data_IF_058028410313
#
_entry.id   IF_058028410313
#
_cell.length_a   1.000
_cell.length_b   1.000
_cell.length_c   1.000
_cell.angle_alpha   90.00
_cell.angle_beta   90.00
_cell.angle_gamma   90.00
#
_symmetry.space_group_name_H-M   'P 1'
#
loop_
_entity.id
_entity.type
_entity.pdbx_description
1 polymer ?
#
# COMPACT_ATOMS: atom_id res chain seq x y z
N UNK A 1 -3.55 2.80 -37.57
CA UNK A 1 -4.17 3.54 -36.07
C UNK A 1 -3.23 3.90 -34.86
N UNK A 2 -2.58 4.86 -35.31
CA UNK A 2 -1.69 5.64 -34.61
C UNK A 2 -3.13 5.87 -32.80
N UNK A 3 -2.81 5.47 -31.71
CA UNK A 3 -3.10 5.61 -30.69
C UNK A 3 -2.31 6.86 -30.35
N UNK A 4 -3.98 7.57 -30.65
CA UNK A 4 -4.28 9.26 -29.98
C UNK A 4 -4.08 9.14 -28.28
N UNK A 5 -2.56 9.38 -28.22
CA UNK A 5 -2.85 9.58 -26.66
C UNK A 5 -3.87 11.07 -26.42
N UNK A 6 -4.84 10.75 -25.43
CA UNK A 6 -5.70 11.70 -25.37
C UNK A 6 -4.19 12.52 -24.27
N UNK A 7 -4.77 13.92 -23.89
CA UNK A 7 -3.81 15.09 -23.20
C UNK A 7 -3.92 14.45 -21.87
N UNK A 8 -2.72 14.70 -21.58
CA UNK A 8 -2.64 14.72 -20.46
C UNK A 8 -3.54 15.24 -19.58
N UNK A 9 -4.22 14.85 -18.87
CA UNK A 9 -5.37 15.55 -17.67
C UNK A 9 -4.89 16.21 -16.40
N UNK A 10 -4.31 17.24 -16.08
CA UNK A 10 -3.85 17.75 -15.23
C UNK A 10 -4.92 17.68 -13.97
N UNK A 11 -3.85 17.18 -12.80
CA UNK A 11 -4.77 16.92 -11.65
C UNK A 11 -5.88 17.83 -10.88
N UNK A 12 -5.24 18.93 -11.37
CA UNK A 12 -6.71 20.12 -10.72
C UNK A 12 -7.95 19.88 -11.11
N UNK A 13 -8.05 18.83 -11.83
CA UNK A 13 -8.90 18.70 -13.30
C UNK A 13 -10.60 17.98 -12.65
N UNK A 14 -10.06 16.99 -11.83
CA UNK A 14 -10.24 15.91 -10.92
C UNK A 14 -11.28 16.61 -9.75
N UNK A 15 -12.75 16.67 -10.50
CA UNK A 15 -13.67 17.77 -9.66
C UNK A 15 -14.04 16.49 -8.48
N UNK A 16 -14.00 16.74 -7.26
CA UNK A 16 -14.26 16.17 -6.28
C UNK A 16 -15.79 15.59 -5.97
N UNK A 17 -16.26 16.53 -6.80
CA UNK A 17 -18.08 16.12 -7.44
C UNK A 17 -18.48 14.98 -7.76
N UNK A 18 -17.74 14.39 -8.46
CA UNK A 18 -18.02 13.35 -9.62
C UNK A 18 -16.85 11.93 -8.69
N UNK A 19 -16.81 12.17 -7.63
CA UNK A 19 -16.23 11.14 -6.88
C UNK A 19 -17.25 10.60 -5.16
N UNK A 20 -17.76 9.11 -5.58
CA UNK A 20 -18.73 9.27 -4.65
C UNK A 20 -17.98 9.11 -3.35
N UNK A 21 -19.12 9.01 -2.34
CA UNK A 21 -18.24 8.93 -0.49
C UNK A 21 -18.25 7.96 -0.34
N UNK A 22 -18.21 6.96 -1.06
CA UNK A 22 -18.05 5.10 -0.56
C UNK A 22 -17.68 4.81 -2.09
N UNK A 23 -16.17 4.77 -2.67
CA UNK A 23 -15.72 4.29 -3.96
C UNK A 23 -16.35 2.54 -4.44
N UNK A 24 -16.82 2.21 -5.14
CA UNK A 24 -17.04 0.83 -5.10
C UNK A 24 -16.36 0.55 -6.03
N UNK A 25 -15.30 -0.99 -5.41
CA UNK A 25 -14.40 -1.30 -5.68
C UNK A 25 -15.02 -3.53 -6.09
N UNK A 26 -14.58 -4.32 -6.34
CA UNK A 26 -14.88 -5.32 -6.48
C UNK A 26 -13.65 -6.57 -6.31
N UNK A 27 -13.79 -7.38 -5.49
CA UNK A 27 -12.97 -8.17 -5.06
C UNK A 27 -12.44 -9.01 -6.14
N UNK A 28 -11.58 -9.64 -6.64
CA UNK A 28 -11.58 -10.84 -7.39
C UNK A 28 -9.75 -11.48 -7.32
N UNK A 29 -9.61 -12.68 -7.14
CA UNK A 29 -8.30 -13.57 -7.12
C UNK A 29 -7.53 -12.96 -6.21
N UNK A 30 -8.04 -12.62 -4.70
CA UNK A 30 -7.13 -12.36 -4.00
C UNK A 30 -6.66 -10.90 -3.96
N UNK A 31 -7.36 -9.60 -4.59
CA UNK A 31 -7.64 -8.62 -5.12
C UNK A 31 -8.30 -7.86 -5.23
N UNK A 32 -8.49 -6.86 -4.80
CA UNK A 32 -9.67 -5.57 -4.86
C UNK A 32 -9.34 -4.67 -5.81
N UNK A 33 -9.75 -4.81 -6.97
CA UNK A 33 -9.55 -3.56 -8.10
C UNK A 33 -11.14 -2.82 -7.55
N UNK A 34 -10.15 -1.62 -8.55
CA UNK A 34 -10.96 -0.11 -9.21
C UNK A 34 -10.85 -0.07 -10.69
N UNK A 35 -12.44 -0.16 -11.34
CA UNK A 35 -12.36 -0.44 -12.23
C UNK A 35 -12.48 0.34 -12.84
N UNK A 36 -13.21 2.04 -12.12
CA UNK A 36 -13.10 2.87 -12.81
C UNK A 36 -12.06 3.94 -12.65
N UNK A 37 -11.19 4.30 -13.95
CA UNK A 37 -10.35 5.19 -14.09
C UNK A 37 -10.50 6.57 -13.21
N UNK A 38 -11.19 7.10 -13.41
CA UNK A 38 -11.21 8.04 -12.49
C UNK A 38 -11.04 7.77 -10.82
N UNK A 39 -11.87 6.80 -10.11
CA UNK A 39 -11.76 6.39 -8.84
C UNK A 39 -10.47 5.87 -8.82
N UNK A 40 -9.84 5.77 -9.66
CA UNK A 40 -8.46 4.41 -9.37
C UNK A 40 -7.33 5.85 -9.46
N UNK A 41 -7.49 6.66 -10.56
CA UNK A 41 -6.51 8.25 -10.42
C UNK A 41 -6.89 8.77 -9.31
N UNK A 42 -8.20 9.48 -8.42
CA UNK A 42 -8.42 9.89 -7.43
C UNK A 42 -7.77 9.48 -6.26
N UNK A 43 -7.86 7.75 -5.86
CA UNK A 43 -7.56 6.86 -5.10
C UNK A 43 -5.80 6.97 -4.90
N UNK A 44 -4.61 7.34 -6.24
CA UNK A 44 -3.66 7.05 -6.35
C UNK A 44 -3.12 8.62 -5.79
N UNK A 45 -3.81 9.85 -6.65
CA UNK A 45 -3.05 11.11 -6.57
C UNK A 45 -3.56 11.99 -5.77
N UNK A 46 -5.08 12.32 -5.47
CA UNK A 46 -5.24 12.73 -4.38
C UNK A 46 -5.40 12.46 -2.74
N UNK A 47 -5.63 10.51 -2.80
CA UNK A 47 -5.52 10.04 -1.80
C UNK A 47 -4.43 9.11 -1.25
N UNK A 48 -3.28 10.06 -1.64
CA UNK A 48 -1.82 9.60 -0.83
C UNK A 48 -1.67 8.38 -1.54
N UNK A 49 -1.59 7.71 -2.82
CA UNK A 49 -0.90 6.86 -3.50
C UNK A 49 -1.31 5.16 -2.68
N UNK A 50 -2.98 5.20 -2.66
CA UNK A 50 -3.27 4.29 -2.86
C UNK A 50 -3.44 2.93 -4.62
N UNK A 51 -3.14 2.04 -3.89
CA UNK A 51 -3.25 1.02 -5.36
C UNK A 51 -2.20 1.22 -6.30
N UNK A 52 -2.07 0.37 -7.28
CA UNK A 52 -1.13 0.03 -8.43
C UNK A 52 -2.24 -0.15 -9.60
N UNK A 53 -1.89 0.94 -10.57
CA UNK A 53 -2.58 0.88 -11.68
C UNK A 53 -2.04 -0.05 -12.94
N UNK A 54 -3.14 -0.58 -13.09
CA UNK A 54 -2.62 -1.94 -14.00
C UNK A 54 -1.91 -1.69 -15.43
N UNK A 55 -0.60 -2.61 -15.51
CA UNK A 55 0.17 -2.23 -16.32
C UNK A 55 1.22 -1.10 -16.46
N UNK A 56 0.63 0.28 -15.54
CA UNK A 56 1.46 1.11 -15.29
C UNK A 56 2.69 0.79 -13.85
N UNK A 57 4.10 0.43 -14.14
CA UNK A 57 4.91 0.54 -13.34
C UNK A 57 5.17 1.59 -12.03
N UNK A 58 5.40 2.43 -12.67
CA UNK A 58 5.63 4.00 -11.97
C UNK A 58 4.42 5.23 -12.59
N UNK A 59 3.46 5.02 -12.61
CA UNK A 59 2.31 5.83 -12.53
C UNK A 59 3.13 7.65 -12.66
N UNK A 60 2.80 8.34 -13.65
CA UNK A 60 2.85 9.75 -13.26
C UNK A 60 1.72 10.14 -12.53
N UNK A 61 2.39 11.60 -11.42
CA UNK A 61 1.14 11.97 -10.69
C UNK A 61 -0.05 12.92 -11.63
N UNK A 62 -0.56 12.46 -12.22
CA UNK A 62 -1.45 12.42 -13.36
C UNK A 62 -2.66 11.70 -13.77
N UNK A 63 -3.79 11.75 -13.80
CA UNK A 63 -4.58 11.09 -14.28
C UNK A 63 -4.37 9.78 -15.15
N UNK A 64 -4.95 8.62 -15.10
CA UNK A 64 -4.68 7.44 -16.46
C UNK A 64 -6.11 6.90 -16.23
N UNK A 65 -5.57 6.10 -17.60
CA UNK A 65 -7.17 5.63 -18.06
C UNK A 65 -7.18 4.44 -17.66
N UNK A 66 -6.61 3.66 -16.64
CA UNK A 66 -6.03 2.21 -16.45
C UNK A 66 -7.39 1.70 -15.07
N UNK A 67 -7.37 0.83 -14.85
CA UNK A 67 -8.12 0.24 -13.48
C UNK A 67 -6.82 0.26 -12.44
N UNK A 68 -6.94 0.23 -10.97
CA UNK A 68 -6.14 -0.05 -10.29
C UNK A 68 -6.08 -1.17 -9.28
N UNK A 69 -5.27 -1.80 -9.35
CA UNK A 69 -5.49 -3.20 -8.16
C UNK A 69 -5.15 -2.20 -6.41
N UNK A 70 -5.62 -2.58 -5.71
CA UNK A 70 -5.80 -2.37 -3.90
C UNK A 70 -4.80 -3.52 -3.77
N UNK A 71 -3.74 -4.17 -2.96
CA UNK A 71 -3.56 -5.18 -2.08
C UNK A 71 -4.50 -4.92 -1.04
N UNK A 72 -4.81 -6.28 -0.46
CA UNK A 72 -5.50 -6.88 0.61
C UNK A 72 -5.63 -5.69 1.93
N UNK A 73 -4.47 -5.37 2.09
CA UNK A 73 -4.14 -3.99 3.39
C UNK A 73 -4.40 -2.59 3.15
N UNK A 74 -4.23 -2.55 1.78
CA UNK A 74 -5.18 -1.00 1.41
C UNK A 74 -6.37 -1.04 1.26
N UNK A 75 -6.91 -2.10 0.84
CA UNK A 75 -8.24 -2.39 0.87
C UNK A 75 -9.47 -2.60 2.38
N UNK A 76 -8.43 -2.86 2.33
CA UNK A 76 -9.37 -3.38 4.14
C UNK A 76 -9.24 -1.24 4.88
N UNK A 77 -8.01 -1.26 4.74
CA UNK A 77 -7.26 0.11 5.56
C UNK A 77 -8.50 1.29 5.16
N UNK A 78 -9.04 0.87 3.29
CA UNK A 78 -9.90 2.11 3.07
C UNK A 78 -11.54 1.71 3.40
N UNK A 79 -11.36 0.81 3.62
CA UNK A 79 -12.88 -0.17 3.31
C UNK A 79 -13.21 0.70 5.37
N UNK A 80 -12.32 0.14 6.42
CA UNK A 80 -12.38 0.53 7.49
C UNK A 80 -12.76 2.33 7.35
N UNK A 81 -12.05 2.75 6.77
CA UNK A 81 -12.40 4.37 6.73
C UNK A 81 -13.64 4.91 5.84
N UNK A 82 -14.38 4.08 5.33
CA UNK A 82 -15.66 3.94 4.78
C UNK A 82 -15.26 5.19 3.19
N UNK A 83 -14.09 4.29 3.20
CA UNK A 83 -13.70 5.28 1.89
C UNK A 83 -13.94 4.24 0.11
N UNK A 84 -14.39 3.40 0.26
CA UNK A 84 -14.63 1.97 -0.32
C UNK A 84 -15.45 1.01 0.09
N UNK A 85 -16.50 0.55 -1.16
CA UNK A 85 -17.28 -0.72 -0.94
C UNK A 85 -16.43 -2.02 -1.86
N UNK A 86 -16.91 -3.11 -0.97
CA UNK A 86 -15.76 -4.28 -1.53
C UNK A 86 -16.94 -5.19 -2.31
N UNK A 87 -17.02 -5.34 -3.41
CA UNK A 87 -18.48 -6.15 -3.82
C UNK A 87 -17.93 -7.47 -4.49
N UNK A 88 -18.05 -9.15 -3.70
CA UNK A 88 -17.61 -9.99 -4.38
C UNK A 88 -19.16 -10.71 -5.42
N UNK A 89 -18.16 -10.80 -6.68
CA UNK A 89 -19.23 -11.09 -7.78
C UNK A 89 -19.91 -12.58 -7.61
N UNK A 90 -18.67 -13.75 -6.99
CA UNK A 90 -18.92 -14.82 -7.12
C UNK A 90 -20.30 -15.23 -5.98
N UNK A 91 -20.60 -14.66 -5.40
CA UNK A 91 -21.25 -14.76 -3.88
C UNK A 91 -22.45 -13.46 -3.75
N UNK A 92 -22.40 -12.19 -4.68
CA UNK A 92 -23.31 -11.57 -5.22
C UNK A 92 -23.47 -10.85 -3.53
N UNK A 93 -22.27 -10.32 -3.36
CA UNK A 93 -22.37 -9.91 -1.90
C UNK A 93 -21.46 -8.39 -1.72
N UNK A 94 -21.81 -7.56 -0.50
CA UNK A 94 -20.78 -6.65 -0.32
C UNK A 94 -20.33 -7.14 1.08
N UNK A 95 -19.05 -7.23 1.04
CA UNK A 95 -18.23 -7.59 2.14
C UNK A 95 -18.62 -6.45 4.11
N UNK A 96 -18.52 -6.45 4.68
CA UNK A 96 -18.58 -5.88 5.68
C UNK A 96 -17.03 -5.81 6.37
N UNK A 97 -16.72 -4.66 6.87
CA UNK A 97 -15.62 -4.58 7.61
C UNK A 97 -14.23 -5.85 8.35
N UNK A 98 -15.52 -6.65 9.06
CA UNK A 98 -15.22 -8.03 10.10
C UNK A 98 -15.06 -9.06 8.61
N UNK A 99 -15.64 -9.00 7.98
CA UNK A 99 -15.58 -10.21 6.93
C UNK A 99 -14.40 -9.94 5.86
N UNK A 100 -14.46 -9.09 5.78
CA UNK A 100 -13.20 -8.96 4.92
C UNK A 100 -12.16 -9.13 5.37
N UNK A 101 -12.06 -8.72 6.81
CA UNK A 101 -10.91 -8.67 7.70
C UNK A 101 -10.46 -10.03 7.68
N UNK A 102 -11.71 -11.26 8.05
CA UNK A 102 -11.51 -12.64 7.54
C UNK A 102 -10.82 -13.07 6.69
N UNK A 103 -11.09 -12.56 5.53
CA UNK A 103 -10.75 -13.04 4.12
C UNK A 103 -9.28 -13.09 4.30
N UNK A 104 -9.02 -11.81 4.58
CA UNK A 104 -7.54 -11.17 4.45
C UNK A 104 -6.48 -12.23 5.23
N UNK A 105 -6.94 -12.26 7.06
CA UNK A 105 -6.43 -12.88 7.74
C UNK A 105 -5.88 -14.71 7.11
N UNK A 106 -6.93 -15.10 6.36
CA UNK A 106 -6.64 -16.13 5.67
C UNK A 106 -6.18 -16.25 4.65
N UNK A 107 -5.66 -15.51 3.98
CA UNK A 107 -5.04 -15.59 2.65
C UNK A 107 -3.55 -14.95 2.60
N UNK A 108 -3.45 -13.81 3.29
CA UNK A 108 -1.95 -13.31 3.83
C UNK A 108 -1.39 -14.09 5.06
N UNK A 109 0.17 -14.31 4.77
CA UNK A 109 0.68 -14.44 5.73
C UNK A 109 1.05 -13.42 7.06
N UNK A 110 0.68 -13.46 8.35
CA UNK A 110 0.57 -12.41 9.18
C UNK A 110 0.65 -10.92 8.91
N UNK A 111 -0.86 -11.48 8.78
CA UNK A 111 -2.01 -10.24 7.87
C UNK A 111 -2.14 -9.21 9.28
N UNK A 112 -2.32 -9.26 10.29
CA UNK A 112 -3.27 -8.96 11.76
C UNK A 112 -1.70 -7.55 12.09
N UNK A 113 -0.70 -8.50 11.67
CA UNK A 113 0.84 -7.75 12.43
C UNK A 113 1.21 -6.99 11.36
N UNK A 114 1.08 -7.06 10.38
CA UNK A 114 1.47 -5.90 8.78
C UNK A 114 0.24 -5.19 8.94
N UNK A 115 -1.11 -5.37 9.01
CA UNK A 115 -1.96 -4.21 9.11
C UNK A 115 -2.17 -3.27 10.38
N UNK A 116 -1.51 -3.67 11.41
CA UNK A 116 -1.84 -2.97 12.97
C UNK A 116 -0.15 -1.75 12.44
N UNK A 117 0.54 -2.40 11.61
CA UNK A 117 1.70 -1.43 11.58
C UNK A 117 1.54 -0.23 9.81
N UNK A 118 0.75 -1.08 9.14
CA UNK A 118 0.25 -0.19 8.08
C UNK A 118 -0.56 0.69 8.10
N UNK A 119 -1.58 0.83 9.24
CA UNK A 119 -2.89 1.86 9.65
C UNK A 119 -1.94 2.85 10.63
N UNK A 120 -0.93 2.52 11.62
CA UNK A 120 -0.36 3.13 12.36
C UNK A 120 0.26 4.26 11.69
N UNK A 121 1.38 3.95 10.19
CA UNK A 121 2.18 4.49 9.21
C UNK A 121 1.08 5.27 8.70
N UNK A 122 0.23 4.72 8.39
CA UNK A 122 -0.96 5.75 7.62
C UNK A 122 -1.51 6.74 8.32
N UNK A 123 -1.70 6.73 9.62
CA UNK A 123 -1.91 7.73 10.26
C UNK A 123 -1.52 8.76 10.74
N UNK A 124 -0.18 8.19 10.79
CA UNK A 124 1.29 9.29 11.26
C UNK A 124 1.61 10.20 9.34
N UNK A 125 0.72 9.70 8.35
CA UNK A 125 1.30 10.50 7.48
C UNK A 125 2.20 9.71 6.45
N UNK A 126 2.50 8.41 6.96
CA UNK A 126 3.54 8.26 5.69
C UNK A 126 2.69 7.24 4.60
N UNK A 127 3.56 6.77 3.49
CA UNK A 127 2.95 6.07 2.56
C UNK A 127 3.85 4.27 2.56
N UNK A 128 3.18 3.44 3.20
CA UNK A 128 3.69 2.05 3.21
C UNK A 128 2.99 1.64 1.64
N UNK A 129 3.95 1.06 1.00
CA UNK A 129 4.16 0.23 0.02
C UNK A 129 4.45 -1.29 0.16
N UNK A 130 4.18 -2.32 -0.95
CA UNK A 130 4.44 -3.46 -0.62
C UNK A 130 6.06 -3.09 -1.08
N UNK A 131 6.96 -3.95 0.38
CA UNK A 131 8.67 -3.82 0.19
C UNK A 131 9.35 -5.00 -0.34
N UNK A 132 8.72 -6.45 -1.42
CA UNK A 132 8.91 -7.68 -1.70
C UNK A 132 10.40 -7.18 -2.78
N UNK A 133 9.92 -6.27 -3.41
CA UNK A 133 11.64 -5.80 -4.13
C UNK A 133 12.53 -5.60 -3.68
N UNK A 134 12.80 -5.15 -1.87
CA UNK A 134 13.94 -5.02 -0.80
C UNK A 134 13.66 -5.98 0.44
N UNK A 135 13.15 -7.13 -0.15
CA UNK A 135 13.66 -8.29 0.79
C UNK A 135 12.55 -7.65 2.01
N UNK A 136 11.56 -6.48 2.32
CA UNK A 136 11.09 -6.22 3.01
C UNK A 136 9.73 -6.19 3.22
N UNK A 137 8.59 -6.43 4.31
CA UNK A 137 7.40 -5.84 4.37
C UNK A 137 6.68 -4.87 3.59
N UNK A 138 7.27 -3.79 4.14
CA UNK A 138 6.89 -1.99 3.45
C UNK A 138 8.31 -1.70 3.15
N UNK A 139 8.09 -0.77 2.21
CA UNK A 139 8.92 0.51 1.95
C UNK A 139 7.59 1.76 1.86
N UNK A 140 8.64 2.61 3.09
CA UNK A 140 7.83 3.92 3.64
C UNK A 140 8.30 5.07 3.00
N UNK A 141 7.14 5.94 2.29
CA UNK A 141 7.74 7.23 1.76
C UNK A 141 6.81 8.35 2.72
N UNK A 142 7.50 8.89 2.76
CA UNK A 142 6.78 10.46 3.19
C UNK A 142 6.37 11.30 2.14
N UNK A 143 6.98 11.36 1.27
CA UNK A 143 6.26 12.24 -0.12
C UNK A 143 5.26 11.26 -1.02
N UNK A 144 6.00 9.79 -1.12
CA UNK A 144 5.11 9.20 -2.23
C UNK A 144 6.78 8.68 -3.13
N UNK A 145 5.98 7.52 -3.92
CA UNK A 145 6.53 6.94 -4.62
C UNK A 145 7.59 7.69 -5.75
N UNK A 146 8.45 8.25 -6.52
CA UNK A 146 8.99 9.24 -7.20
C UNK A 146 8.91 10.64 -7.53
N UNK A 147 8.09 10.85 -6.12
CA UNK A 147 8.70 12.30 -4.94
C UNK A 147 9.60 12.55 -4.39
N UNK A 148 10.17 11.33 -3.74
CA UNK A 148 11.27 11.45 -2.55
C UNK A 148 12.15 9.65 -2.56
N UNK A 149 13.30 10.53 -2.52
CA UNK A 149 13.67 8.33 -2.48
C UNK A 149 13.25 7.91 -0.57
N UNK A 150 12.99 6.74 -0.99
CA UNK A 150 11.61 6.44 0.48
C UNK A 150 12.80 6.24 1.43
N UNK A 151 12.40 6.78 2.41
CA UNK A 151 13.64 6.96 3.74
C UNK A 151 13.81 5.85 4.84
N UNK A 152 12.60 4.25 4.41
CA UNK A 152 13.55 3.87 5.08
C UNK A 152 12.21 2.12 4.54
N UNK A 153 13.12 0.78 4.91
CA UNK A 153 11.92 -0.12 4.85
C UNK A 153 12.01 -0.59 6.15
N UNK A 154 10.39 -1.30 6.24
CA UNK A 154 10.17 -2.04 7.44
C UNK A 154 10.00 -3.33 7.26
N UNK A 155 10.74 -4.09 8.29
CA UNK A 155 10.40 -5.58 8.78
C UNK A 155 9.08 -5.25 9.91
N UNK A 156 7.86 -6.00 9.81
CA UNK A 156 7.08 -6.01 10.49
C UNK A 156 7.51 -7.52 11.32
N UNK A 157 7.63 -7.28 13.10
CA UNK A 157 8.11 -8.25 13.57
C UNK A 157 7.64 -8.54 15.27
N UNK A 158 6.67 -9.12 15.12
CA UNK A 158 6.31 -9.42 17.24
C UNK A 158 7.46 -9.12 17.89
N UNK A 159 6.94 -8.40 19.08
CA UNK A 159 8.05 -8.54 19.85
C UNK A 159 8.73 -10.10 20.54
N UNK A 160 7.84 -11.23 20.57
CA UNK A 160 7.99 -12.37 21.19
C UNK A 160 8.83 -12.56 19.88
N UNK A 161 8.97 -12.48 18.78
CA UNK A 161 9.92 -13.39 17.62
C UNK A 161 11.37 -13.22 17.56
N UNK A 162 11.77 -14.57 17.73
CA UNK A 162 13.43 -14.54 17.58
C UNK A 162 13.92 -14.49 16.71
N UNK A 163 14.92 -12.87 16.78
CA UNK A 163 16.14 -12.17 15.69
C UNK A 163 17.77 -12.82 15.93
N UNK A 164 17.58 -13.65 15.07
CA UNK A 164 19.05 -13.92 15.27
C UNK A 164 20.02 -13.19 14.53
N UNK A 165 21.22 -13.18 14.98
CA UNK A 165 22.48 -12.49 14.37
C UNK A 165 22.66 -12.31 12.87
N UNK A 166 22.26 -13.36 12.23
CA UNK A 166 22.37 -13.48 10.92
C UNK A 166 21.33 -12.71 10.27
N UNK A 167 20.05 -12.57 10.79
CA UNK A 167 19.03 -11.79 10.24
C UNK A 167 18.95 -10.24 10.13
N UNK A 168 20.14 -10.26 11.08
CA UNK A 168 20.67 -8.77 11.27
C UNK A 168 21.55 -8.18 10.38
N UNK A 169 22.47 -9.11 9.74
CA UNK A 169 23.11 -9.01 8.53
C UNK A 169 22.82 -9.19 7.83
N UNK A 170 21.45 -10.30 7.12
CA UNK A 170 20.89 -9.92 5.87
C UNK A 170 20.05 -9.04 6.09
N UNK A 171 19.59 -8.11 6.68
CA UNK A 171 18.98 -6.75 7.15
C UNK A 171 20.08 -5.94 6.65
N UNK A 172 21.05 -5.84 7.02
CA UNK A 172 21.94 -4.75 6.94
C UNK A 172 21.90 -4.78 5.29
N UNK A 173 22.84 -5.82 5.30
CA UNK A 173 23.00 -6.61 3.36
C UNK A 173 21.81 -5.80 2.72
N UNK A 174 20.48 -5.83 2.38
CA UNK A 174 19.71 -5.99 1.90
C UNK A 174 19.40 -4.23 1.65
N UNK A 175 19.32 -3.54 3.08
CA UNK A 175 19.57 -2.00 4.11
C UNK A 175 20.31 -1.16 2.62
N UNK A 176 21.50 -1.64 2.77
CA UNK A 176 23.09 -0.95 2.27
C UNK A 176 22.81 -1.12 0.75
N UNK A 177 22.38 -2.03 0.22
CA UNK A 177 22.49 -2.14 -1.72
C UNK A 177 21.39 -1.25 -1.65
N UNK A 178 20.53 -0.90 -0.95
CA UNK A 178 19.25 -0.07 -1.95
C UNK A 178 19.52 1.80 -1.15
N UNK A 179 20.75 1.84 -0.35
CA UNK A 179 21.01 2.97 0.70
C UNK A 179 19.80 3.85 1.79
N UNK A 180 18.91 2.78 2.09
CA UNK A 180 17.28 2.64 2.80
C UNK A 180 18.17 2.46 4.55
N UNK A 181 17.30 3.12 5.54
CA UNK A 181 17.21 2.87 6.56
C UNK A 181 16.41 1.77 6.80
N UNK A 182 17.28 0.00 7.38
CA UNK A 182 16.46 -0.60 7.89
C UNK A 182 15.55 -0.19 9.06
N UNK A 183 14.78 -1.16 8.92
CA UNK A 183 13.79 -0.46 10.53
C UNK A 183 12.85 -1.99 10.90
N UNK A 184 12.70 -2.14 12.27
CA UNK A 184 11.89 -3.53 12.57
C UNK A 184 10.92 -2.53 13.38
N UNK A 185 9.22 -2.93 12.59
CA UNK A 185 8.41 -2.24 13.43
C UNK A 185 7.66 -3.42 14.61
N UNK A 186 7.36 -2.97 15.27
CA UNK A 186 6.97 -4.24 16.68
C UNK A 186 5.58 -3.49 16.27
N UNK A 187 4.40 -4.47 16.20
CA UNK A 187 2.80 -4.37 16.04
C UNK A 187 2.53 -4.38 17.33
N UNK A 188 2.66 -4.84 18.14
CA UNK A 188 2.27 -4.99 19.78
C UNK A 188 1.97 -3.40 20.57
N UNK A 189 3.17 -2.68 20.13
CA UNK A 189 3.61 -1.31 20.73
C UNK A 189 3.82 -0.48 19.53
N UNK A 190 3.50 -0.36 18.35
CA UNK A 190 3.48 -0.02 17.40
C UNK A 190 5.16 1.22 17.68
N UNK A 191 5.88 0.41 17.80
CA UNK A 191 7.59 1.27 18.00
C UNK A 191 8.11 0.51 17.06
N UNK A 192 9.47 1.44 16.61
CA UNK A 192 10.23 1.48 15.94
C UNK A 192 11.68 1.48 15.63
N UNK A 193 12.15 0.70 15.32
CA UNK A 193 13.62 0.24 15.85
C UNK A 193 14.49 0.60 14.56
N UNK A 194 15.03 1.70 14.43
CA UNK A 194 15.98 2.10 12.95
C UNK A 194 17.62 1.36 13.45
N UNK A 195 18.05 0.88 12.27
CA UNK A 195 19.21 -0.06 12.08
C UNK A 195 20.33 0.70 10.58
N UNK A 196 21.29 1.35 11.75
CA UNK A 196 22.07 1.95 10.69
C UNK A 196 23.43 1.31 10.88
N UNK A 197 24.18 1.13 10.01
CA UNK A 197 25.66 0.58 9.43
C UNK A 197 26.54 1.32 10.12
N UNK A 198 27.06 0.49 11.58
CA UNK A 198 28.18 1.48 11.85
C UNK A 198 29.61 0.89 11.35
N UNK A 199 30.71 2.01 10.55
CA UNK A 199 31.55 1.49 10.85
C UNK A 199 32.54 2.31 12.04
N UNK A 200 32.93 1.66 12.91
CA UNK A 200 34.19 2.48 13.85
C UNK A 200 35.32 3.18 13.33
#
# INVERSE_FOLDING_TARGET
>A
MTDEKEPPISLEKIDEKDIPERIPTTYLNNRVIVFNPLFASYLYVKMNFFGSPLGISKPRLEYFSKPSELSLIEALFLLKNDKITIFDPKIDKIYSHDEFYDICKKIHHKFEEKFIIYQDLRQKGYIPRPGLKFGADFVVYKKGPGLEHSPFIAHVLPHDSKITAIDMVRAGRLATSVRKKFVIANPLTMSYYFFEWFKP
#
